data_IF_124546445455
#
_entry.id   IF_124546445455
#
_cell.length_a   1.000
_cell.length_b   1.000
_cell.length_c   1.000
_cell.angle_alpha   90.00
_cell.angle_beta   90.00
_cell.angle_gamma   90.00
#
_symmetry.space_group_name_H-M   'P 1'
#
loop_
_entity.id
_entity.type
_entity.pdbx_description
1 polymer ?
#
# COMPACT_ATOMS: atom_id res chain seq x y z
N UNK A 1 -17.30 -15.53 -5.12
CA UNK A 1 -16.45 -14.95 -5.66
C UNK A 1 -15.17 -15.44 -5.24
N UNK A 2 -13.72 -15.17 -5.79
CA UNK A 2 -12.73 -15.82 -5.75
C UNK A 2 -12.21 -14.68 -4.71
N UNK A 3 -11.49 -14.98 -3.50
CA UNK A 3 -10.82 -14.78 -2.25
C UNK A 3 -9.90 -14.09 -2.84
N UNK A 4 -8.79 -13.15 -1.83
CA UNK A 4 -7.70 -12.55 -1.98
C UNK A 4 -7.01 -12.79 -0.63
N UNK A 5 -5.44 -13.02 -1.02
CA UNK A 5 -4.43 -13.69 0.04
C UNK A 5 -3.61 -12.90 0.03
N UNK A 6 -2.87 -12.08 1.05
CA UNK A 6 -1.80 -11.29 1.22
C UNK A 6 -0.76 -12.12 2.24
N UNK A 7 0.43 -12.80 1.84
CA UNK A 7 1.21 -13.15 2.74
C UNK A 7 2.43 -12.23 2.66
N UNK A 8 2.71 -11.10 4.38
CA UNK A 8 3.45 -10.33 4.07
C UNK A 8 4.77 -10.58 5.29
N UNK A 9 5.68 -10.98 5.12
CA UNK A 9 6.26 -11.21 6.18
C UNK A 9 7.77 -10.17 6.10
N UNK A 10 7.96 -9.33 7.21
CA UNK A 10 8.84 -8.67 7.37
C UNK A 10 9.74 -8.28 8.57
N UNK A 11 11.46 -8.02 8.37
CA UNK A 11 11.94 -8.31 9.18
C UNK A 11 13.27 -7.24 9.11
N UNK A 12 14.36 -6.28 9.94
CA UNK A 12 15.23 -6.08 9.38
C UNK A 12 16.07 -6.83 9.46
N UNK A 13 16.92 -6.23 8.54
CA UNK A 13 18.29 -7.40 8.29
C UNK A 13 19.49 -7.03 9.41
N UNK A 14 19.80 -7.91 10.05
CA UNK A 14 21.60 -7.51 10.89
C UNK A 14 20.50 -7.46 12.47
N UNK A 15 21.68 -6.84 13.13
CA UNK A 15 21.66 -6.99 14.49
C UNK A 15 20.50 -6.72 15.25
N UNK A 16 19.22 -5.69 14.45
CA UNK A 16 18.33 -5.10 15.00
C UNK A 16 17.01 -6.24 15.10
N UNK A 17 17.36 -7.74 14.38
CA UNK A 17 16.54 -8.24 14.29
C UNK A 17 15.89 -8.96 15.36
N UNK A 18 14.43 -9.52 15.50
CA UNK A 18 13.74 -9.87 16.40
C UNK A 18 13.38 -11.27 16.26
N UNK A 19 12.83 -11.18 14.65
CA UNK A 19 12.09 -12.63 14.61
C UNK A 19 12.75 -12.53 12.43
N UNK A 20 12.92 -14.07 12.35
CA UNK A 20 12.93 -14.33 11.30
C UNK A 20 11.17 -14.51 10.39
N UNK A 21 10.84 -13.43 9.90
CA UNK A 21 9.69 -13.53 9.84
C UNK A 21 9.40 -14.00 8.43
N UNK A 22 10.62 -14.36 7.20
CA UNK A 22 10.36 -15.27 6.24
C UNK A 22 10.66 -16.23 6.69
N UNK A 23 11.17 -17.07 7.37
CA UNK A 23 10.90 -18.27 7.86
C UNK A 23 9.44 -18.63 7.77
N UNK A 24 8.20 -18.54 7.80
CA UNK A 24 6.92 -19.04 7.42
C UNK A 24 6.47 -18.78 6.50
N UNK A 25 6.79 -18.08 5.20
CA UNK A 25 6.28 -18.24 3.65
C UNK A 25 6.61 -19.36 3.43
N UNK A 26 7.73 -20.28 3.56
CA UNK A 26 7.54 -21.87 2.36
C UNK A 26 6.15 -22.71 3.30
N UNK A 27 6.26 -22.56 4.53
CA UNK A 27 4.86 -23.04 5.33
C UNK A 27 3.94 -22.73 5.40
N UNK A 28 3.29 -21.71 4.85
CA UNK A 28 2.03 -21.04 4.25
C UNK A 28 2.23 -21.07 2.52
N UNK A 29 2.80 -20.85 1.79
CA UNK A 29 2.87 -21.51 0.78
C UNK A 29 2.55 -22.95 0.25
N UNK A 30 2.91 -23.90 1.55
CA UNK A 30 2.72 -25.10 1.48
C UNK A 30 1.22 -25.38 1.33
N UNK A 31 0.47 -24.42 1.96
CA UNK A 31 -1.44 -24.92 2.08
C UNK A 31 -2.00 -23.95 0.78
N UNK A 32 -2.81 -24.77 0.44
CA UNK A 32 -4.19 -24.70 -0.69
C UNK A 32 -4.43 -23.04 -0.59
N UNK A 33 -4.45 -22.60 -1.69
CA UNK A 33 -5.30 -21.27 -1.96
C UNK A 33 -6.33 -21.00 -1.33
N UNK A 34 -7.46 -21.88 -2.11
CA UNK A 34 -8.31 -21.96 -1.21
C UNK A 34 -8.51 -21.78 0.30
N UNK A 35 -7.90 -23.21 0.53
CA UNK A 35 -7.72 -23.07 2.49
C UNK A 35 -7.35 -21.58 2.88
N UNK A 36 -6.40 -21.08 2.45
CA UNK A 36 -5.59 -19.78 2.91
C UNK A 36 -6.78 -18.79 2.80
N UNK A 37 -7.25 -18.75 2.00
CA UNK A 37 -8.73 -17.60 1.75
C UNK A 37 -9.83 -17.87 2.33
N UNK A 38 -10.55 -19.18 2.20
CA UNK A 38 -11.83 -19.91 2.64
C UNK A 38 -12.81 -19.33 1.65
N UNK A 39 -12.25 -19.39 0.84
CA UNK A 39 -12.89 -19.64 -0.48
C UNK A 39 -12.90 -20.48 -1.80
N UNK A 40 -13.78 -21.10 -2.36
CA UNK A 40 -13.39 -21.91 -3.48
C UNK A 40 -12.13 -21.87 -4.36
N UNK A 41 -11.81 -19.96 -5.11
CA UNK A 41 -10.47 -20.04 -5.30
C UNK A 41 -10.02 -18.97 -4.49
N UNK A 42 -8.69 -18.51 -4.87
CA UNK A 42 -8.31 -17.61 -4.31
C UNK A 42 -6.50 -17.24 -5.05
N UNK A 43 -6.69 -16.10 -5.51
CA UNK A 43 -5.56 -15.35 -5.58
C UNK A 43 -4.95 -15.00 -4.18
N UNK A 44 -3.52 -15.65 -4.06
CA UNK A 44 -2.37 -15.10 -3.42
C UNK A 44 -0.89 -13.88 -3.72
N UNK A 45 -0.85 -13.06 -2.99
CA UNK A 45 0.17 -12.77 -3.37
C UNK A 45 1.02 -12.27 -2.01
N UNK A 46 2.58 -12.68 -2.29
CA UNK A 46 3.70 -13.23 -1.05
C UNK A 46 4.64 -11.78 -1.32
N UNK A 47 5.22 -11.41 -0.31
CA UNK A 47 5.96 -10.11 0.01
C UNK A 47 6.77 -10.41 1.17
N UNK A 48 7.94 -11.36 0.41
CA UNK A 48 9.06 -11.58 1.59
C UNK A 48 10.14 -10.39 1.87
N UNK A 49 10.20 -10.16 2.91
CA UNK A 49 11.31 -9.15 3.41
C UNK A 49 11.43 -8.08 2.49
N UNK A 50 10.47 -7.32 2.15
CA UNK A 50 10.68 -6.06 1.36
C UNK A 50 11.26 -4.88 1.37
N UNK A 51 11.92 -3.97 0.92
CA UNK A 51 13.09 -2.97 1.23
C UNK A 51 12.23 -1.49 1.38
N UNK A 52 11.13 -1.87 1.00
CA UNK A 52 10.86 -0.36 0.70
C UNK A 52 9.06 -0.17 1.28
N UNK A 53 8.91 0.62 2.10
CA UNK A 53 7.27 0.81 2.57
C UNK A 53 6.42 1.25 1.51
N UNK A 54 6.70 1.97 0.03
CA UNK A 54 5.83 2.35 -0.91
C UNK A 54 5.93 0.99 -1.96
N UNK A 55 6.45 0.32 -1.72
CA UNK A 55 6.56 -1.15 -3.07
C UNK A 55 5.62 -2.27 -1.46
N UNK A 56 5.34 -2.13 -0.47
CA UNK A 56 4.23 -2.49 0.38
C UNK A 56 3.20 -1.76 0.44
N UNK A 57 2.88 -0.53 0.42
CA UNK A 57 1.78 0.28 0.09
C UNK A 57 1.03 0.18 -1.10
N UNK A 58 1.91 0.16 -2.36
CA UNK A 58 1.25 -0.44 -3.73
C UNK A 58 0.86 -1.99 -3.75
N UNK A 59 1.16 -2.85 -2.72
CA UNK A 59 0.85 -3.87 -2.94
C UNK A 59 -0.66 -4.31 -2.43
N UNK A 60 -0.42 -3.73 -0.95
CA UNK A 60 -1.76 -3.15 -0.14
C UNK A 60 -2.97 -2.48 -0.77
N UNK A 61 -3.05 -1.65 -1.80
CA UNK A 61 -3.80 -0.80 -2.49
C UNK A 61 -4.05 -1.86 -3.52
N UNK A 62 -3.72 -2.72 -4.43
CA UNK A 62 -3.84 -3.68 -4.88
C UNK A 62 -4.92 -4.57 -4.94
N UNK A 63 -4.55 -4.82 -3.61
CA UNK A 63 -5.44 -6.16 -2.79
C UNK A 63 -6.61 -5.57 -1.86
N UNK A 64 -6.12 -4.68 -1.67
CA UNK A 64 -7.43 -3.46 -1.20
C UNK A 64 -8.46 -3.25 -2.42
N UNK A 65 -8.27 -3.39 -3.30
CA UNK A 65 -8.86 -2.99 -4.58
C UNK A 65 -9.70 -4.18 -5.29
N UNK A 66 -9.32 -5.33 -4.64
CA UNK A 66 -9.75 -6.62 -5.67
C UNK A 66 -11.67 -7.14 -4.60
N UNK A 67 -12.14 -7.52 -5.43
CA UNK A 67 -13.54 -7.89 -5.11
C UNK A 67 -13.29 -9.56 -4.04
N UNK A 68 -14.80 -9.02 -3.46
CA UNK A 68 -14.54 -10.29 -2.17
C UNK A 68 -13.73 -10.51 -1.10
N UNK A 69 -13.86 -11.43 -0.40
CA UNK A 69 -12.79 -11.96 0.83
C UNK A 69 -11.58 -11.71 1.01
N UNK A 70 -11.10 -10.65 1.49
CA UNK A 70 -9.49 -10.42 1.55
C UNK A 70 -8.85 -11.09 2.81
N UNK A 71 -7.97 -12.18 2.62
CA UNK A 71 -7.23 -12.49 3.95
C UNK A 71 -6.00 -11.82 4.58
N UNK A 72 -5.52 -11.76 4.96
CA UNK A 72 -3.50 -10.58 4.86
C UNK A 72 -3.19 -11.49 6.35
N UNK A 73 -2.16 -12.17 6.01
CA UNK A 73 -1.02 -12.97 6.95
C UNK A 73 -0.14 -11.74 7.01
N UNK A 74 0.13 -11.12 8.12
CA UNK A 74 1.02 -10.34 8.52
C UNK A 74 2.30 -10.88 9.42
N UNK A 75 3.20 -11.47 9.20
CA UNK A 75 4.43 -11.70 10.08
C UNK A 75 5.65 -10.59 10.22
N UNK A 76 6.19 -10.08 11.78
CA UNK A 76 7.48 -9.47 11.46
C UNK A 76 7.42 -8.52 13.02
N UNK A 77 8.42 -7.56 12.55
CA UNK A 77 9.02 -6.69 13.51
C UNK A 77 8.51 -5.47 13.81
N UNK A 78 7.66 -4.30 15.01
CA UNK A 78 7.40 -3.77 15.17
C UNK A 78 8.35 -2.59 15.98
N UNK A 79 8.42 -1.09 15.28
CA UNK A 79 9.29 -0.64 15.47
C UNK A 79 8.53 0.66 15.95
N UNK A 80 8.80 1.59 17.26
CA UNK A 80 8.22 2.66 17.24
C UNK A 80 9.17 4.02 16.72
N UNK A 81 8.32 4.85 15.70
CA UNK A 81 8.63 5.64 15.57
C UNK A 81 8.63 6.87 16.45
N UNK A 82 10.09 7.10 17.51
CA UNK A 82 9.95 8.21 18.57
C UNK A 82 9.57 9.39 18.55
N UNK A 83 9.51 10.01 16.97
CA UNK A 83 8.89 11.39 16.82
C UNK A 83 7.72 11.49 16.69
N UNK A 84 7.35 10.74 16.42
CA UNK A 84 5.46 10.62 16.19
C UNK A 84 4.96 9.65 16.91
N UNK A 85 5.55 9.07 17.86
CA UNK A 85 4.76 7.91 18.69
C UNK A 85 4.15 7.16 17.75
N UNK A 86 4.55 6.56 16.90
CA UNK A 86 3.89 5.72 15.82
C UNK A 86 4.31 4.34 15.90
N UNK A 87 3.73 2.99 15.88
CA UNK A 87 4.59 1.74 15.93
C UNK A 87 4.01 1.93 13.91
N UNK A 88 5.69 1.34 13.24
CA UNK A 88 5.72 0.76 12.44
C UNK A 88 5.77 -0.20 11.76
N UNK A 89 5.57 -1.11 10.91
CA UNK A 89 6.36 -2.53 10.59
C UNK A 89 7.58 -2.29 10.16
N UNK A 90 8.45 -3.31 10.88
CA UNK A 90 9.91 -3.00 10.04
C UNK A 90 9.95 -3.16 9.15
N UNK A 91 10.55 -3.14 7.81
CA UNK A 91 11.18 -3.27 6.69
C UNK A 91 12.81 -4.21 6.90
N UNK A 92 12.82 -4.48 5.52
CA UNK A 92 14.49 -5.31 5.48
C UNK A 92 15.86 -4.03 5.83
N UNK A 93 15.25 -3.18 5.53
CA UNK A 93 16.33 -1.85 5.82
C UNK A 93 15.67 -1.27 6.78
N UNK A 94 15.06 -1.30 7.65
CA UNK A 94 15.05 -0.68 9.10
C UNK A 94 15.49 -0.94 10.25
N UNK A 95 16.40 0.44 10.71
CA UNK A 95 17.00 0.23 11.80
C UNK A 95 16.80 1.21 12.67
N UNK A 96 17.11 1.20 14.00
CA UNK A 96 16.28 1.99 15.19
C UNK A 96 16.16 3.24 14.66
N UNK A 97 16.96 4.32 13.96
CA UNK A 97 17.37 5.70 14.15
C UNK A 97 16.68 5.94 12.56
N UNK A 98 16.69 5.26 11.45
CA UNK A 98 15.95 5.24 10.38
C UNK A 98 14.25 4.70 10.15
N UNK A 99 13.37 4.28 11.34
CA UNK A 99 12.07 3.57 11.57
C UNK A 99 11.11 4.63 10.55
N UNK A 100 11.31 5.94 10.89
CA UNK A 100 10.50 6.95 9.87
C UNK A 100 10.60 6.88 8.28
N UNK A 101 11.75 6.41 7.64
CA UNK A 101 11.31 6.53 6.51
C UNK A 101 11.76 5.42 5.56
N UNK A 102 12.19 4.04 6.27
CA UNK A 102 12.67 2.75 6.27
C UNK A 102 11.47 1.71 6.43
N UNK A 103 10.77 1.74 7.13
CA UNK A 103 9.54 1.25 8.11
C UNK A 103 8.02 1.63 7.09
N UNK A 104 7.32 0.75 7.26
CA UNK A 104 6.00 1.04 7.10
C UNK A 104 5.45 1.45 8.42
N UNK A 105 4.37 2.24 8.59
CA UNK A 105 3.74 3.02 9.17
C UNK A 105 2.21 1.93 9.58
N UNK A 106 1.75 1.98 10.44
CA UNK A 106 1.28 0.30 11.08
C UNK A 106 -0.74 1.45 10.24
N UNK A 107 -0.29 2.51 10.58
CA UNK A 107 -1.76 3.13 9.93
C UNK A 107 -2.08 3.32 8.92
N UNK A 108 -0.92 3.33 7.73
CA UNK A 108 -1.25 2.87 6.17
C UNK A 108 -1.97 1.78 5.82
N UNK A 109 -1.91 0.30 6.95
CA UNK A 109 -2.29 -0.94 6.61
C UNK A 109 -3.88 -0.35 6.93
N UNK A 110 -4.22 0.30 7.97
CA UNK A 110 -6.08 0.64 8.58
C UNK A 110 -6.19 1.71 7.19
N UNK A 111 -5.25 2.51 6.51
CA UNK A 111 -6.05 3.43 6.33
C UNK A 111 -6.38 2.98 4.34
N UNK A 112 -5.52 1.75 4.14
CA UNK A 112 -5.70 1.20 3.01
C UNK A 112 -7.15 0.10 2.75
N UNK A 113 -6.90 -0.44 3.65
CA UNK A 113 -8.50 -1.02 3.73
C UNK A 113 -9.94 -0.70 4.75
N UNK A 114 -9.57 0.78 5.15
CA UNK A 114 -10.75 1.60 5.60
C UNK A 114 -12.13 1.57 4.49
N UNK A 115 -11.89 1.59 3.28
CA UNK A 115 -13.10 1.64 2.15
C UNK A 115 -13.86 0.40 1.67
N UNK A 116 -13.08 -0.72 2.64
CA UNK A 116 -13.84 -2.46 2.51
C UNK A 116 -14.77 -2.22 3.54
N UNK A 117 -15.49 -3.15 3.04
CA UNK A 117 -17.01 -3.99 3.52
C UNK A 117 -16.60 -4.12 4.66
N UNK A 118 -17.34 -3.93 5.63
CA UNK A 118 -17.09 -4.11 7.14
C UNK A 118 -17.34 -5.89 6.97
N UNK A 119 -16.64 -6.47 7.88
CA UNK A 119 -15.94 -8.12 7.74
C UNK A 119 -15.48 -8.79 6.41
N UNK A 120 -15.12 -8.24 5.33
CA UNK A 120 -15.11 -8.55 3.78
C UNK A 120 -12.99 -8.59 4.17
N UNK A 121 -12.48 -8.13 5.11
CA UNK A 121 -11.11 -8.32 5.48
C UNK A 121 -10.52 -8.88 6.89
N UNK A 122 -9.62 -9.80 7.16
CA UNK A 122 -9.37 -10.72 7.86
C UNK A 122 -7.74 -10.45 7.87
N UNK A 123 -7.55 -9.66 9.25
CA UNK A 123 -5.88 -9.79 9.52
C UNK A 123 -5.97 -10.88 10.16
N UNK A 124 -4.76 -11.96 9.83
CA UNK A 124 -3.88 -12.79 11.13
C UNK A 124 -2.71 -12.25 11.61
N UNK A 125 -2.10 -12.23 12.16
CA UNK A 125 -1.14 -11.33 13.11
C UNK A 125 -0.10 -11.93 13.53
N UNK A 126 1.05 -12.24 13.76
CA UNK A 126 2.26 -12.74 14.58
C UNK A 126 3.44 -11.83 14.35
N UNK A 127 3.56 -11.24 15.21
CA UNK A 127 4.44 -9.76 15.30
C UNK A 127 5.45 -9.62 16.79
N UNK A 128 6.21 -9.40 16.22
CA UNK A 128 7.53 -9.05 17.94
C UNK A 128 7.22 -7.41 18.11
N UNK A 129 7.75 -6.71 19.07
CA UNK A 129 8.02 -5.80 19.37
C UNK A 129 9.32 -5.55 19.90
N UNK A 130 9.69 -4.14 19.55
CA UNK A 130 11.36 -4.09 19.82
C UNK A 130 10.50 -3.31 21.62
N UNK A 131 12.04 -3.23 22.39
CA UNK A 131 11.07 -2.70 23.64
C UNK A 131 10.73 -1.41 23.85
N UNK A 132 10.68 -0.40 22.93
CA UNK A 132 9.81 1.12 22.98
C UNK A 132 8.58 0.71 22.33
N UNK A 133 7.93 -0.32 21.39
CA UNK A 133 7.06 -0.30 21.16
C UNK A 133 6.63 -0.98 22.12
N UNK A 134 6.85 -2.06 22.88
CA UNK A 134 6.53 -2.88 23.60
C UNK A 134 5.67 -1.83 25.06
N UNK A 135 6.62 -0.81 25.48
CA UNK A 135 6.51 0.30 26.39
C UNK A 135 4.91 1.04 25.80
N UNK A 136 5.42 1.32 24.25
CA UNK A 136 3.80 2.09 23.85
C UNK A 136 2.64 0.99 23.65
N UNK A 137 2.38 -0.06 23.78
CA UNK A 137 1.59 -0.88 23.65
C UNK A 137 0.85 -1.39 24.78
N UNK A 138 1.68 -1.05 26.20
CA UNK A 138 1.31 -1.55 27.25
C UNK A 138 0.11 -0.08 27.46
N UNK A 139 -0.04 0.81 26.80
CA UNK A 139 -0.67 1.91 27.40
C UNK A 139 -1.45 2.51 25.89
N UNK A 140 -1.70 1.91 25.08
CA UNK A 140 -2.26 1.77 23.73
C UNK A 140 -2.45 0.91 22.91
N UNK A 141 -3.52 0.68 22.01
CA UNK A 141 -3.98 -0.21 20.99
C UNK A 141 -3.63 -0.65 19.54
N UNK A 142 -2.98 -1.63 18.85
CA UNK A 142 -2.57 -1.56 17.94
C UNK A 142 -4.18 -1.45 16.75
N UNK A 143 -4.56 -0.16 16.02
CA UNK A 143 -5.73 0.28 15.80
C UNK A 143 -5.57 -0.01 14.17
N UNK A 144 -6.09 -1.31 13.83
CA UNK A 144 -5.85 -2.09 12.45
C UNK A 144 -7.52 -1.62 11.52
N UNK A 145 -8.14 -0.98 12.28
CA UNK A 145 -9.58 -0.22 11.58
C UNK A 145 -10.74 -1.39 12.05
N UNK A 146 -11.63 -0.77 12.28
CA UNK A 146 -13.24 -0.98 12.64
C UNK A 146 -13.47 -1.76 11.33
N UNK A 147 -13.45 -2.25 10.30
CA UNK A 147 -13.97 -2.81 9.71
C UNK A 147 -13.08 -4.11 9.34
N UNK A 148 -12.18 -4.40 9.67
CA UNK A 148 -11.32 -5.50 9.66
C UNK A 148 -11.39 -6.15 10.96
N UNK A 149 -11.56 -7.67 10.61
CA UNK A 149 -11.23 -8.58 11.99
C UNK A 149 -9.62 -8.81 12.07
N UNK A 150 -9.54 -8.82 12.97
CA UNK A 150 -8.06 -8.92 13.66
C UNK A 150 -7.62 -10.04 14.68
N UNK A 151 -6.54 -11.15 14.08
CA UNK A 151 -6.28 -12.21 15.10
C UNK A 151 -5.12 -12.11 15.18
N UNK A 152 -4.50 -13.04 15.95
CA UNK A 152 -2.98 -13.03 16.15
C UNK A 152 -2.41 -12.71 17.77
N UNK A 153 -0.89 -12.31 17.65
CA UNK A 153 -0.06 -11.45 18.87
C UNK A 153 0.63 -10.85 18.59
N UNK A 154 1.11 -10.01 19.31
CA UNK A 154 2.83 -8.97 19.20
C UNK A 154 3.16 -9.68 20.63
N UNK A 155 4.42 -10.73 20.69
CA UNK A 155 5.02 -10.99 21.27
C UNK A 155 6.01 -9.93 22.01
N UNK A 156 6.64 -9.82 23.40
CA UNK A 156 7.23 -8.65 24.16
C UNK A 156 8.59 -8.95 23.31
N UNK A 157 10.07 -7.98 23.89
CA UNK A 157 11.36 -8.12 23.26
C UNK A 157 11.50 -8.95 23.93
N UNK A 158 12.68 -10.17 23.21
CA UNK A 158 13.53 -11.48 23.91
C UNK A 158 14.51 -10.90 24.82
N UNK A 159 14.40 -11.70 25.91
CA UNK A 159 14.97 -11.48 27.25
C UNK A 159 16.80 -11.53 26.73
N UNK A 160 16.37 -12.11 25.83
CA UNK A 160 18.49 -12.67 24.89
C UNK A 160 18.30 -12.26 23.35
N UNK A 161 19.45 -11.92 23.16
CA UNK A 161 19.76 -11.35 21.69
C UNK A 161 19.63 -13.01 20.89
N UNK A 162 18.30 -13.45 21.04
CA UNK A 162 18.02 -14.88 20.24
C UNK A 162 17.16 -14.08 19.03
N UNK A 163 17.58 -14.44 17.73
CA UNK A 163 16.15 -14.21 16.74
C UNK A 163 15.10 -15.51 16.75
N UNK A 164 13.75 -14.86 17.17
CA UNK A 164 12.63 -15.98 17.46
C UNK A 164 12.45 -16.40 16.04
N UNK A 165 11.45 -17.18 16.21
CA UNK A 165 11.10 -18.01 15.07
C UNK A 165 9.42 -17.43 14.86
N UNK A 166 8.42 -16.86 13.75
CA UNK A 166 7.51 -16.46 14.03
C UNK A 166 6.29 -18.26 14.16
N UNK A 167 6.17 -18.23 15.65
CA UNK A 167 5.68 -19.65 16.41
C UNK A 167 4.11 -20.14 15.63
N UNK A 168 3.40 -18.72 15.78
CA UNK A 168 2.43 -18.65 16.28
C UNK A 168 1.79 -18.38 14.60
N UNK A 169 2.63 -17.93 13.78
CA UNK A 169 1.61 -18.10 12.41
C UNK A 169 1.86 -19.50 11.47
N UNK A 170 3.48 -20.01 12.21
CA UNK A 170 4.18 -21.30 11.52
C UNK A 170 2.82 -22.27 12.59
N UNK A 171 1.99 -22.28 13.22
CA UNK A 171 1.47 -23.01 13.97
C UNK A 171 0.14 -22.99 13.26
N UNK A 172 -0.63 -21.70 12.82
CA UNK A 172 -1.47 -21.15 12.20
C UNK A 172 -1.42 -22.35 10.43
N UNK A 173 -0.33 -22.22 9.84
CA UNK A 173 0.16 -22.84 9.01
C UNK A 173 -0.14 -24.35 8.60
N UNK A 174 0.14 -24.84 9.72
CA UNK A 174 -0.02 -26.25 9.97
C UNK A 174 -1.22 -27.02 10.03
N UNK A 175 -1.84 -26.09 11.26
CA UNK A 175 -3.24 -26.63 10.88
C UNK A 175 -3.99 -26.03 9.93
N UNK A 176 -3.98 -25.37 9.03
CA UNK A 176 -4.36 -25.15 7.60
C UNK A 176 -3.81 -25.81 6.61
N UNK A 177 -2.71 -26.88 6.58
CA UNK A 177 -2.46 -27.53 5.63
C UNK A 177 -2.91 -29.38 5.78
N UNK A 178 -3.87 -29.47 6.59
CA UNK A 178 -4.59 -30.35 6.42
C UNK A 178 -5.83 -30.14 5.73
N UNK A 179 -6.00 -28.73 5.10
CA UNK A 179 -6.88 -28.73 4.12
C UNK A 179 -7.79 -28.53 4.51
N UNK A 180 -8.47 -28.43 6.52
CA UNK A 180 -9.39 -27.99 7.29
C UNK A 180 -8.95 -26.43 7.59
N UNK A 181 -10.24 -25.51 7.10
CA UNK A 181 -9.93 -24.07 7.64
C UNK A 181 -11.45 -24.01 8.40
N UNK A 182 -11.34 -23.93 9.81
CA UNK A 182 -12.37 -23.70 11.02
C UNK A 182 -12.46 -22.36 10.56
N UNK A 183 -13.55 -21.58 11.42
CA UNK A 183 -13.65 -20.36 11.73
C UNK A 183 -12.49 -19.52 12.64
N UNK A 184 -12.19 -18.37 11.68
CA UNK A 184 -11.05 -17.67 12.34
C UNK A 184 -10.78 -17.76 13.71
N UNK A 185 -12.01 -17.42 14.39
CA UNK A 185 -11.89 -17.42 16.17
C UNK A 185 -11.72 -18.50 16.55
N UNK A 186 -11.51 -19.93 15.68
CA UNK A 186 -11.70 -21.26 16.66
C UNK A 186 -10.16 -21.47 15.75
N UNK A 187 -9.79 -21.41 15.13
CA UNK A 187 -8.47 -21.18 14.37
C UNK A 187 -7.14 -20.38 15.06
N UNK A 188 -7.53 -19.24 15.66
CA UNK A 188 -6.87 -18.44 16.60
C UNK A 188 -6.82 -19.16 17.80
N UNK A 189 -7.66 -19.50 18.29
CA UNK A 189 -7.96 -20.54 20.00
C UNK A 189 -7.42 -21.32 19.64
N UNK A 190 -7.32 -22.27 18.78
CA UNK A 190 -6.30 -23.72 18.29
C UNK A 190 -5.07 -23.79 18.08
N UNK A 191 -4.52 -22.13 17.74
CA UNK A 191 -3.05 -21.97 17.71
C UNK A 191 -2.08 -21.65 19.00
N UNK A 192 -3.33 -21.09 19.69
CA UNK A 192 -2.69 -20.49 20.32
C UNK A 192 -2.84 -21.42 21.71
N UNK A 193 -3.60 -22.75 22.19
CA UNK A 193 -3.90 -23.65 22.79
C UNK A 193 -2.36 -24.48 21.99
N UNK A 194 -2.03 -24.69 20.78
CA UNK A 194 -0.81 -25.26 20.55
C UNK A 194 0.54 -24.36 21.08
N UNK A 195 0.43 -23.30 21.00
CA UNK A 195 1.25 -22.19 21.39
C UNK A 195 1.88 -23.00 23.17
N UNK A 196 1.00 -23.06 23.94
CA UNK A 196 1.43 -23.57 25.45
C UNK A 196 2.27 -22.11 25.57
N UNK A 197 2.92 -22.12 27.01
CA UNK A 197 3.98 -21.21 27.23
C UNK A 197 4.55 -20.63 26.24
N UNK A 198 4.99 -20.71 25.07
CA UNK A 198 5.40 -20.21 24.46
C UNK A 198 4.85 -18.56 23.86
N UNK A 199 3.62 -18.89 23.80
CA UNK A 199 3.12 -17.91 23.78
C UNK A 199 2.79 -16.46 25.75
N UNK A 200 3.23 -16.56 26.42
CA UNK A 200 3.07 -16.40 27.95
C UNK A 200 3.77 -15.10 27.73
N UNK A 201 2.81 -14.18 28.30
CA UNK A 201 3.44 -12.62 27.83
C UNK A 201 3.00 -12.18 26.56
N UNK A 202 2.40 -12.45 25.32
CA UNK A 202 1.90 -12.08 24.48
C UNK A 202 0.75 -11.55 24.71
N UNK A 203 0.96 -10.41 23.60
CA UNK A 203 -0.65 -9.15 23.60
C UNK A 203 -1.39 -9.84 22.25
N UNK A 204 -2.64 -10.22 23.21
CA UNK A 204 -3.19 -11.06 21.84
C UNK A 204 -4.61 -10.28 21.55
N UNK A 205 -4.66 -9.93 20.50
CA UNK A 205 -5.56 -9.15 19.29
C UNK A 205 -6.14 -10.40 18.68
N UNK A 206 -7.82 -9.98 19.73
CA UNK A 206 -9.14 -10.54 18.85
C UNK A 206 -9.92 -9.08 18.65
N UNK A 207 -10.16 -9.08 17.85
CA UNK A 207 -11.15 -7.95 17.05
C UNK A 207 -12.02 -8.88 15.83
N UNK A 208 -13.31 -8.95 16.23
CA UNK A 208 -13.99 -9.68 15.76
C UNK A 208 -14.63 -8.58 14.29
N UNK A 209 -15.00 -9.38 13.25
CA UNK A 209 -15.98 -8.68 12.38
C UNK A 209 -17.24 -8.09 12.91
N UNK A 210 -17.17 -6.58 12.47
CA UNK A 210 -18.44 -5.95 12.93
C UNK A 210 -19.38 -6.13 11.88
N UNK A 211 -20.67 -7.34 12.88
CA UNK A 211 -21.66 -7.66 11.92
C UNK A 211 -22.65 -6.92 10.99
N UNK A 212 -22.57 -6.87 9.66
CA UNK A 212 -23.73 -6.33 8.51
C UNK A 212 -24.56 -6.65 9.11
N UNK A 213 -25.62 -5.20 9.96
CA UNK A 213 -26.69 -5.48 10.15
C UNK A 213 -27.67 -6.16 8.44
N UNK A 214 -28.25 -7.30 8.69
CA UNK A 214 -28.53 -7.49 7.28
C UNK A 214 -29.95 -6.34 7.24
N UNK A 215 -30.11 -6.24 5.84
CA UNK A 215 -31.01 -5.07 5.36
C UNK A 215 -32.37 -5.62 5.75
N UNK A 216 -33.23 -4.45 6.61
CA UNK A 216 -34.42 -4.75 7.23
C UNK A 216 -34.90 -5.11 5.76
N UNK A 217 -35.74 -6.52 5.90
CA UNK A 217 -36.69 -6.90 4.88
C UNK A 217 -37.98 -6.63 5.20
N UNK A 218 -37.84 -5.76 4.74
CA UNK A 218 -39.42 -4.89 4.20
C UNK A 218 -40.16 -6.02 3.95
N UNK A 219 -41.12 -6.29 4.49
CA UNK A 219 -42.28 -6.79 4.70
C UNK A 219 -43.30 -6.02 4.07
N UNK A 220 -43.51 -6.55 2.95
CA UNK A 220 -44.55 -5.94 2.07
C UNK A 220 -46.13 -6.24 2.70
N UNK A 221 -46.20 -5.62 2.30
CA UNK A 221 -48.12 -5.52 3.80
C UNK A 221 -48.78 -6.09 3.60
N UNK A 222 -49.47 -6.78 4.74
CA UNK A 222 -50.63 -7.29 4.49
C UNK A 222 -51.73 -6.29 4.95
N UNK A 223 -52.78 -6.65 4.46
CA UNK A 223 -54.25 -6.22 4.51
C UNK A 223 -54.59 -5.10 5.61
N UNK A 224 -54.57 -3.82 5.50
CA UNK A 224 -55.32 -2.52 6.60
C UNK A 224 -56.71 -3.22 6.60
N UNK A 225 -56.68 -2.78 7.66
CA UNK A 225 -58.10 -2.99 8.27
C UNK A 225 -58.43 -1.36 8.46
N UNK A 226 -60.11 -1.05 7.94
CA UNK A 226 -60.68 -0.07 8.21
C UNK A 226 -61.45 0.24 9.24
N UNK A 227 -60.83 1.49 9.83
CA UNK A 227 -61.59 2.33 10.97
C UNK A 227 -62.55 3.23 10.90
N UNK A 228 -63.62 3.11 11.70
CA UNK A 228 -64.87 3.71 11.24
C UNK A 228 -64.82 5.27 12.16
N UNK A 229 -65.19 6.28 11.40
CA UNK A 229 -65.24 7.86 11.68
C UNK A 229 -65.26 8.29 13.37
N UNK A 230 -65.43 9.43 13.51
CA UNK A 230 -65.53 10.21 14.86
C UNK A 230 -64.67 11.42 14.86
N UNK A 231 -65.84 12.68 15.26
CA UNK A 231 -65.36 13.95 14.04
C UNK A 231 -64.75 14.56 15.54
N UNK A 232 -64.23 15.97 15.27
CA UNK A 232 -63.80 17.21 15.69
C UNK A 232 -63.14 17.27 16.81
N UNK A 233 -61.93 18.07 16.48
CA UNK A 233 -61.45 19.26 17.77
C UNK A 233 -60.65 20.47 17.58
N UNK A 234 -60.87 21.40 16.88
CA UNK A 234 -59.73 22.62 17.01
C UNK A 234 -59.38 22.68 17.94
N UNK A 235 -57.76 23.15 18.00
CA UNK A 235 -56.65 23.87 19.11
C UNK A 235 -55.40 24.15 18.46
N UNK A 236 -55.43 25.30 18.04
CA UNK A 236 -54.16 26.52 18.03
C UNK A 236 -53.13 26.04 18.45
N UNK A 237 -51.51 26.44 17.51
CA UNK A 237 -50.36 26.39 18.11
C UNK A 237 -50.07 27.48 19.12
N UNK A 238 -49.09 27.16 19.79
CA UNK A 238 -48.31 28.25 19.48
C UNK A 238 -46.49 27.93 19.07
N UNK A 239 -46.33 28.93 18.30
CA UNK A 239 -44.74 29.19 17.55
C UNK A 239 -43.61 29.04 18.90
N UNK A 240 -42.83 28.51 18.99
CA UNK A 240 -41.71 28.99 19.92
C UNK A 240 -39.98 28.23 18.91
N UNK A 241 -39.74 29.59 19.20
CA UNK A 241 -37.63 29.60 18.33
C UNK A 241 -36.68 28.44 18.24
N UNK A 242 -36.18 28.39 17.09
CA UNK A 242 -35.03 27.55 16.80
C UNK A 242 -33.75 28.06 17.39
N UNK A 243 -33.17 27.57 17.99
CA UNK A 243 -31.54 27.86 18.80
C UNK A 243 -30.79 27.03 17.81
N UNK A 244 -29.85 27.38 17.32
CA UNK A 244 -28.76 26.36 17.12
C UNK A 244 -28.01 25.95 17.62
N UNK A 245 -27.18 25.30 17.20
CA UNK A 245 -26.13 24.70 18.17
C UNK A 245 -24.41 25.05 17.89
N UNK A 246 -23.84 25.42 18.89
CA UNK A 246 -22.64 26.21 18.31
C UNK A 246 -21.73 24.71 17.43
N UNK A 247 -20.03 25.57 16.95
CA UNK A 247 -19.85 24.86 16.37
C UNK A 247 -18.34 25.09 17.34
N UNK A 248 -17.99 23.17 17.06
CA UNK A 248 -16.71 23.82 17.58
C UNK A 248 -15.31 24.33 17.06
N UNK A 249 -14.19 24.48 17.76
CA UNK A 249 -13.40 25.15 17.44
C UNK A 249 -11.91 24.26 17.07
N UNK A 250 -11.12 24.96 15.81
CA UNK A 250 -10.14 23.96 15.39
C UNK A 250 -9.17 23.82 15.87
N UNK A 251 -9.16 22.46 16.49
CA UNK A 251 -7.57 22.38 16.71
C UNK A 251 -6.70 21.43 15.45
N UNK A 252 -5.37 22.07 15.44
CA UNK A 252 -4.77 21.65 14.22
C UNK A 252 -4.12 20.48 14.48
N UNK A 253 -4.18 19.66 13.37
CA UNK A 253 -2.88 18.39 13.76
C UNK A 253 -1.68 18.82 12.55
N UNK A 254 -0.72 18.17 13.06
CA UNK A 254 0.48 18.66 12.13
C UNK A 254 0.40 17.64 11.16
N UNK A 255 -0.21 17.44 10.15
CA UNK A 255 0.23 16.25 8.80
C UNK A 255 1.45 16.84 7.99
N UNK A 256 2.13 14.85 8.30
CA UNK A 256 3.63 15.09 7.75
C UNK A 256 3.75 14.79 6.43
N UNK A 257 4.74 15.51 5.78
CA UNK A 257 5.15 14.88 4.69
C UNK A 257 5.65 13.71 4.26
N UNK A 258 4.65 13.25 3.29
CA UNK A 258 5.07 11.90 2.83
C UNK A 258 5.83 12.39 1.92
N UNK A 259 7.39 11.95 1.57
CA UNK A 259 8.37 11.84 0.42
C UNK A 259 7.94 10.68 -0.42
N UNK A 260 7.56 11.06 -1.77
CA UNK A 260 7.32 10.38 -2.67
C UNK A 260 8.30 9.56 -3.33
N UNK A 261 8.45 8.38 -3.44
CA UNK A 261 9.39 7.47 -3.75
C UNK A 261 9.09 6.53 -5.23
N UNK A 262 9.17 6.28 -6.50
CA UNK A 262 8.43 5.86 -7.37
C UNK A 262 8.73 4.41 -7.18
N UNK A 263 7.21 3.91 -7.06
CA UNK A 263 6.97 2.39 -7.16
C UNK A 263 7.37 1.63 -8.19
N UNK A 264 8.66 1.27 -8.24
CA UNK A 264 9.07 0.31 -9.67
C UNK A 264 8.77 -1.43 -8.49
N UNK A 265 7.97 -2.06 -9.57
CA UNK A 265 7.29 -3.38 -8.92
C UNK A 265 8.89 -4.30 -9.07
N UNK A 266 9.15 -4.97 -7.59
CA UNK A 266 10.44 -5.72 -8.25
C UNK A 266 10.14 -6.93 -8.35
N UNK A 267 10.98 -7.86 -9.11
CA UNK A 267 10.53 -9.10 -9.94
C UNK A 267 11.19 -9.84 -9.02
N UNK A 268 10.95 -10.85 -8.13
CA UNK A 268 11.64 -12.02 -7.81
C UNK A 268 12.74 -12.85 -8.83
N UNK A 269 14.19 -13.07 -8.33
CA UNK A 269 15.13 -13.30 -8.93
C UNK A 269 14.91 -14.95 -9.22
N UNK A 270 14.79 -15.15 -10.27
CA UNK A 270 14.49 -16.81 -10.85
C UNK A 270 15.45 -17.78 -10.52
N UNK A 271 15.32 -18.56 -10.17
CA UNK A 271 16.38 -19.88 -9.74
C UNK A 271 16.78 -20.23 -10.97
N UNK A 272 17.93 -20.56 -11.07
CA UNK A 272 18.93 -20.81 -11.99
C UNK A 272 19.14 -22.69 -12.36
N UNK A 273 18.20 -23.61 -12.56
CA UNK A 273 18.66 -24.69 -12.79
C UNK A 273 19.43 -25.04 -13.65
N UNK A 274 20.82 -25.66 -13.67
CA UNK A 274 22.05 -26.79 -13.75
C UNK A 274 21.08 -27.38 -14.92
N UNK A 275 21.43 -27.59 -15.83
CA UNK A 275 20.98 -28.84 -17.01
C UNK A 275 22.55 -29.66 -17.06
N UNK A 276 21.87 -30.69 -16.77
CA UNK A 276 22.73 -32.42 -17.03
C UNK A 276 21.71 -33.33 -18.30
N UNK A 277 22.52 -33.10 -19.46
CA UNK A 277 21.94 -34.10 -20.87
C UNK A 277 22.17 -35.32 -20.54
N UNK A 278 21.62 -36.11 -21.32
CA UNK A 278 21.29 -37.49 -21.69
C UNK A 278 20.70 -38.07 -22.40
N UNK A 279 20.16 -39.17 -23.16
CA UNK A 279 20.19 -38.83 -24.41
C UNK A 279 18.61 -39.58 -24.87
N UNK A 280 18.43 -39.49 -26.34
CA UNK A 280 16.84 -40.03 -27.18
C UNK A 280 16.99 -41.41 -27.58
N UNK A 281 16.19 -41.89 -27.44
CA UNK A 281 16.04 -42.84 -28.34
C UNK A 281 14.27 -42.67 -28.99
N UNK A 282 14.31 -43.31 -30.19
CA UNK A 282 13.85 -43.59 -31.39
C UNK A 282 12.10 -44.05 -31.46
N UNK A 283 11.04 -43.26 -31.89
CA UNK A 283 10.00 -44.44 -31.98
C UNK A 283 9.90 -44.96 -33.22
N UNK A 284 8.99 -46.39 -32.84
CA UNK A 284 8.18 -46.51 -34.90
C UNK A 284 6.60 -46.71 -33.75
N UNK A 285 6.01 -45.80 -34.70
CA UNK A 285 5.05 -46.17 -35.74
C UNK A 285 3.27 -46.48 -35.47
N UNK A 286 2.25 -46.20 -36.00
CA UNK A 286 1.51 -47.19 -35.73
C UNK A 286 -0.30 -46.01 -36.03
N UNK A 287 -0.71 -46.10 -37.24
CA UNK A 287 -1.89 -45.38 -37.31
C UNK A 287 -3.06 -46.07 -37.13
N UNK A 288 -3.95 -45.60 -36.53
CA UNK A 288 -5.53 -45.64 -37.48
C UNK A 288 -6.04 -44.59 -36.61
N UNK A 289 -7.37 -43.71 -37.28
CA UNK A 289 -8.02 -42.59 -37.51
C UNK A 289 -9.43 -42.78 -36.71
N UNK A 290 -10.18 -42.01 -36.34
CA UNK A 290 -11.59 -41.66 -36.60
C UNK A 290 -11.91 -40.34 -35.85
N UNK A 291 -12.71 -39.44 -37.45
CA UNK A 291 -13.23 -38.17 -37.08
C UNK A 291 -13.72 -37.67 -35.63
N UNK A 292 -13.33 -36.63 -35.26
CA UNK A 292 -13.56 -36.08 -34.47
C UNK A 292 -13.23 -34.46 -34.38
N UNK A 293 -13.93 -33.48 -34.96
CA UNK A 293 -13.97 -31.96 -35.58
C UNK A 293 -13.35 -31.29 -34.45
N UNK A 294 -12.35 -30.31 -34.60
CA UNK A 294 -11.65 -29.56 -33.94
C UNK A 294 -12.38 -28.28 -33.29
N UNK A 295 -13.05 -28.32 -32.09
CA UNK A 295 -13.67 -27.13 -31.29
C UNK A 295 -12.04 -25.88 -31.59
N UNK A 296 -12.44 -24.95 -31.84
CA UNK A 296 -11.26 -23.77 -32.36
C UNK A 296 -11.29 -23.18 -31.17
N UNK A 297 -10.05 -23.64 -30.50
CA UNK A 297 -9.48 -22.91 -29.20
C UNK A 297 -9.16 -21.44 -29.62
N UNK A 298 -10.37 -20.52 -28.87
CA UNK A 298 -9.44 -19.28 -29.49
C UNK A 298 -8.06 -18.87 -28.53
N UNK A 299 -6.80 -18.90 -29.48
CA UNK A 299 -5.69 -18.90 -28.84
C UNK A 299 -5.95 -17.33 -28.66
N UNK A 300 -5.59 -17.05 -27.06
CA UNK A 300 -5.41 -15.68 -26.69
C UNK A 300 -4.78 -15.27 -26.77
N UNK A 301 -4.54 -13.98 -27.59
CA UNK A 301 -3.42 -13.21 -28.23
C UNK A 301 -2.65 -12.82 -26.58
N UNK A 302 -1.58 -13.11 -26.46
CA UNK A 302 -0.61 -12.73 -25.76
C UNK A 302 -0.86 -11.06 -25.62
N UNK A 303 -1.31 -10.53 -24.59
CA UNK A 303 -1.49 -9.50 -23.74
C UNK A 303 0.28 -8.68 -23.81
N UNK A 304 0.25 -7.97 -24.77
CA UNK A 304 1.92 -7.00 -24.48
C UNK A 304 1.90 -6.83 -23.21
N UNK A 305 3.28 -6.88 -22.70
CA UNK A 305 4.00 -7.40 -21.21
C UNK A 305 3.79 -5.64 -20.73
N UNK A 306 3.13 -5.72 -19.41
CA UNK A 306 3.04 -4.27 -18.83
C UNK A 306 4.37 -3.34 -19.14
N UNK A 307 4.02 -2.10 -19.66
CA UNK A 307 5.27 -0.98 -19.86
C UNK A 307 5.97 -0.68 -18.43
N UNK A 308 5.37 -0.55 -17.29
CA UNK A 308 6.19 -0.55 -16.44
C UNK A 308 7.00 -1.65 -16.04
N UNK A 309 6.82 -3.06 -16.44
CA UNK A 309 8.37 -3.97 -16.17
C UNK A 309 9.24 -3.88 -16.82
N UNK A 310 8.96 -3.23 -18.23
CA UNK A 310 10.45 -2.79 -18.91
C UNK A 310 11.02 -1.38 -18.44
N UNK A 311 10.44 -0.42 -18.16
CA UNK A 311 11.02 0.45 -17.57
C UNK A 311 11.72 0.06 -16.02
N UNK A 312 11.21 -0.66 -15.25
CA UNK A 312 11.47 -1.54 -14.42
C UNK A 312 12.97 -2.08 -14.51
N UNK A 313 12.98 -3.08 -15.18
CA UNK A 313 14.31 -3.29 -15.56
C UNK A 313 15.09 -2.85 -16.03
N UNK A 314 14.84 -1.93 -16.87
CA UNK A 314 15.67 -1.03 -17.53
C UNK A 314 16.95 -0.29 -16.05
N UNK A 315 15.76 0.25 -15.44
CA UNK A 315 16.27 0.91 -14.06
C UNK A 315 17.04 -0.10 -12.98
N UNK A 316 16.78 -1.13 -13.20
CA UNK A 316 17.64 -1.94 -11.99
C UNK A 316 18.99 -2.51 -13.14
N UNK A 317 18.80 -2.45 -14.02
CA UNK A 317 20.08 -3.01 -14.78
C UNK A 317 20.91 -1.58 -14.75
N UNK A 318 20.90 -0.49 -14.42
CA UNK A 318 21.35 1.07 -14.32
C UNK A 318 21.14 1.51 -15.78
N UNK A 319 20.34 1.24 -16.50
CA UNK A 319 20.26 1.89 -17.88
C UNK A 319 19.21 2.69 -17.76
N UNK A 320 19.27 3.95 -17.21
CA UNK A 320 18.56 5.02 -16.70
C UNK A 320 17.94 5.66 -17.92
N UNK A 321 18.79 5.95 -19.15
CA UNK A 321 18.41 6.58 -20.47
C UNK A 321 17.46 5.62 -21.30
N UNK A 322 17.93 4.07 -21.47
CA UNK A 322 17.17 3.48 -21.91
C UNK A 322 15.34 3.27 -20.99
N UNK A 323 15.21 3.60 -19.57
CA UNK A 323 13.98 3.46 -18.75
C UNK A 323 13.55 4.86 -19.06
N UNK A 324 14.15 5.85 -19.42
CA UNK A 324 13.57 7.20 -19.68
C UNK A 324 13.46 7.38 -21.11
N UNK A 325 13.84 6.57 -22.01
CA UNK A 325 13.58 6.73 -23.72
C UNK A 325 12.19 5.87 -23.48
N UNK A 326 12.01 4.70 -23.17
CA UNK A 326 10.50 3.83 -23.08
C UNK A 326 9.77 4.58 -22.41
N UNK A 327 9.90 5.30 -21.32
CA UNK A 327 9.11 6.08 -20.11
C UNK A 327 8.71 7.18 -21.33
N UNK A 328 9.53 7.78 -21.86
CA UNK A 328 8.99 8.93 -22.99
C UNK A 328 8.14 8.30 -23.93
N UNK A 329 8.42 7.53 -24.48
CA UNK A 329 7.81 6.42 -25.62
C UNK A 329 5.86 6.10 -25.10
N UNK A 330 6.07 6.12 -24.27
CA UNK A 330 4.45 5.60 -23.68
C UNK A 330 3.91 7.22 -23.04
N UNK A 331 4.24 8.20 -22.84
CA UNK A 331 3.88 9.64 -22.70
C UNK A 331 3.48 10.33 -23.94
N UNK A 332 4.33 10.14 -24.98
CA UNK A 332 4.41 10.25 -26.38
C UNK A 332 2.55 9.81 -26.97
N UNK A 333 2.95 8.28 -26.62
CA UNK A 333 1.46 7.57 -27.19
C UNK A 333 0.15 8.05 -26.23
N UNK A 334 0.52 7.84 -24.89
CA UNK A 334 -0.91 8.65 -24.37
C UNK A 334 -1.01 9.61 -24.49
N UNK A 335 -0.28 10.72 -24.66
CA UNK A 335 -0.92 11.78 -25.04
C UNK A 335 -1.13 12.08 -26.62
N UNK A 336 -1.16 11.62 -27.73
CA UNK A 336 -1.54 11.76 -28.78
C UNK A 336 -3.23 10.61 -28.84
N UNK A 337 -2.98 9.67 -27.39
CA UNK A 337 -4.44 9.01 -27.58
C UNK A 337 -5.14 9.68 -27.13
N UNK A 338 -4.92 10.70 -25.87
CA UNK A 338 -5.64 11.45 -24.45
C UNK A 338 -5.85 12.67 -24.48
N UNK A 339 -4.67 13.41 -25.68
CA UNK A 339 -3.81 14.88 -25.31
C UNK A 339 -3.37 14.68 -24.35
N UNK A 340 -2.05 15.58 -24.20
CA UNK A 340 -0.89 16.06 -23.10
C UNK A 340 -1.27 16.26 -21.96
N UNK A 341 -2.37 16.74 -21.67
CA UNK A 341 -3.18 17.22 -20.31
C UNK A 341 -3.63 15.72 -19.41
N UNK A 342 -4.05 14.79 -20.34
CA UNK A 342 -4.26 13.63 -19.60
C UNK A 342 -3.95 13.09 -18.32
N UNK A 343 -4.63 12.16 -17.70
CA UNK A 343 -3.88 11.64 -16.56
C UNK A 343 -3.12 10.77 -17.18
N UNK A 344 -2.82 9.44 -17.74
CA UNK A 344 -2.40 8.99 -18.93
C UNK A 344 -0.83 9.60 -18.72
N UNK A 345 -0.95 10.79 -19.33
CA UNK A 345 0.22 11.43 -20.29
C UNK A 345 0.82 11.78 -19.27
N UNK A 346 0.18 12.53 -18.18
CA UNK A 346 0.79 13.55 -17.24
C UNK A 346 1.78 12.28 -16.23
N UNK A 347 1.10 11.10 -16.01
CA UNK A 347 1.59 10.07 -15.14
C UNK A 347 2.99 9.48 -16.04
N UNK A 348 3.10 9.41 -17.16
CA UNK A 348 4.59 8.78 -17.75
C UNK A 348 5.30 10.31 -17.34
N UNK A 349 5.58 11.36 -18.12
CA UNK A 349 5.64 12.70 -17.77
C UNK A 349 6.33 12.35 -15.79
N UNK A 350 5.35 12.17 -14.83
CA UNK A 350 5.36 11.93 -13.51
C UNK A 350 6.79 10.91 -13.02
N UNK A 351 6.68 9.58 -13.88
CA UNK A 351 7.90 8.88 -13.85
C UNK A 351 9.25 9.11 -14.54
N UNK A 352 9.18 9.76 -15.87
CA UNK A 352 10.26 10.31 -16.07
C UNK A 352 11.10 11.54 -15.26
N UNK A 353 10.24 12.41 -14.70
CA UNK A 353 10.54 12.97 -13.48
C UNK A 353 11.52 12.22 -12.26
N UNK A 354 10.70 11.01 -12.02
CA UNK A 354 11.45 10.52 -11.15
C UNK A 354 12.44 9.14 -11.38
N UNK A 355 12.92 8.84 -13.08
CA UNK A 355 13.78 8.35 -13.62
C UNK A 355 14.90 9.35 -13.60
N UNK A 356 14.66 10.67 -13.69
CA UNK A 356 15.81 11.74 -14.12
C UNK A 356 16.26 11.36 -12.35
N UNK A 357 15.34 12.30 -11.28
CA UNK A 357 16.40 11.93 -9.96
C UNK A 357 16.79 10.61 -9.81
N UNK A 358 16.42 9.37 -9.82
CA UNK A 358 17.48 8.27 -9.66
C UNK A 358 18.68 8.01 -10.46
N UNK A 359 18.69 8.64 -12.05
CA UNK A 359 20.12 9.19 -12.42
C UNK A 359 21.13 10.49 -11.91
N UNK A 360 20.24 10.57 -10.92
CA UNK A 360 21.16 12.25 -10.24
C UNK A 360 21.11 12.86 -10.93
N UNK A 361 20.44 13.72 -11.83
CA UNK A 361 20.03 14.60 -12.70
C UNK A 361 18.77 15.69 -11.95
N UNK A 362 19.00 16.09 -10.62
CA UNK A 362 17.78 16.77 -10.35
C UNK A 362 17.84 18.11 -10.86
N UNK A 363 18.22 18.67 -11.86
CA UNK A 363 17.64 19.40 -12.89
C UNK A 363 16.66 19.21 -13.74
N UNK A 364 16.98 17.96 -14.42
CA UNK A 364 16.22 17.58 -15.38
C UNK A 364 15.10 17.26 -14.42
N UNK A 365 14.94 16.55 -13.07
CA UNK A 365 13.83 16.33 -12.65
C UNK A 365 13.15 17.44 -12.50
N UNK A 366 13.49 18.62 -11.37
CA UNK A 366 12.82 19.56 -11.16
C UNK A 366 12.47 20.14 -12.62
N UNK A 367 12.67 20.46 -14.00
CA UNK A 367 12.14 20.95 -14.81
C UNK A 367 10.91 20.08 -15.29
N UNK A 368 10.65 19.17 -15.40
CA UNK A 368 9.48 18.00 -15.47
C UNK A 368 8.47 18.20 -14.44
N UNK A 369 8.85 18.64 -13.49
CA UNK A 369 7.93 18.74 -12.64
C UNK A 369 7.27 19.66 -12.56
N UNK A 370 8.19 21.15 -13.21
CA UNK A 370 7.51 22.49 -13.22
C UNK A 370 6.72 22.24 -13.91
N UNK A 371 6.78 21.43 -15.21
CA UNK A 371 5.75 20.88 -16.50
C UNK A 371 4.72 20.76 -16.36
N UNK A 372 4.88 19.30 -15.57
CA UNK A 372 3.51 18.54 -14.91
C UNK A 372 2.91 19.70 -14.69
N UNK A 373 3.48 20.55 -13.51
CA UNK A 373 1.93 21.71 -12.70
C UNK A 373 1.54 22.49 -13.60
N UNK A 374 2.46 22.89 -14.56
CA UNK A 374 1.94 24.12 -15.31
C UNK A 374 0.93 23.32 -16.17
N UNK A 375 1.03 22.44 -16.79
CA UNK A 375 -0.06 21.44 -17.55
C UNK A 375 -1.26 21.24 -16.74
N UNK A 376 -1.04 20.75 -15.68
CA UNK A 376 -2.58 20.52 -14.78
C UNK A 376 -3.04 21.97 -14.68
N UNK A 377 -2.12 23.06 -14.22
CA UNK A 377 -2.98 24.73 -14.22
C UNK A 377 -3.84 25.08 -15.62
N UNK A 378 -2.69 24.83 -16.83
CA UNK A 378 -3.31 24.97 -17.97
C UNK A 378 -4.39 24.22 -18.31
N UNK A 379 -4.55 22.98 -17.76
CA UNK A 379 -5.92 22.09 -17.97
C UNK A 379 -7.10 22.61 -17.11
N UNK A 380 -6.76 23.52 -16.29
CA UNK A 380 -7.94 24.41 -15.44
C UNK A 380 -8.28 23.64 -13.88
N UNK A 381 -7.18 22.72 -13.86
CA UNK A 381 -6.99 22.36 -12.55
C UNK A 381 -6.82 23.37 -11.28
N UNK A 382 -7.31 23.31 -10.59
CA UNK A 382 -6.91 24.62 -9.25
C UNK A 382 -6.10 24.19 -8.48
N UNK A 383 -5.42 25.64 -8.48
CA UNK A 383 -3.97 25.59 -7.85
C UNK A 383 -3.95 24.86 -6.02
N UNK A 384 -4.85 24.55 -5.75
CA UNK A 384 -4.82 23.79 -4.04
C UNK A 384 -5.39 22.52 -4.63
N UNK A 385 -5.79 22.07 -5.71
CA UNK A 385 -5.33 20.56 -6.16
C UNK A 385 -4.53 19.84 -5.37
N UNK A 386 -4.47 18.38 -5.10
CA UNK A 386 -3.42 17.60 -4.99
C UNK A 386 -2.73 17.40 -5.82
N UNK A 387 -2.72 16.84 -6.87
CA UNK A 387 -2.13 16.82 -8.39
C UNK A 387 -0.75 18.13 -8.35
N UNK A 388 -1.83 18.98 -8.44
CA UNK A 388 -0.81 20.26 -8.67
C UNK A 388 -0.10 21.08 -7.45
N UNK A 389 -0.21 20.54 -6.18
CA UNK A 389 0.58 21.08 -5.22
C UNK A 389 1.77 20.32 -4.81
N UNK A 390 1.12 18.64 -5.71
CA UNK A 390 2.16 17.50 -5.25
C UNK A 390 3.37 17.86 -6.04
N UNK A 391 3.34 18.54 -7.14
CA UNK A 391 3.96 18.65 -8.42
C UNK A 391 4.61 19.67 -8.05
N UNK A 392 4.42 21.17 -7.72
CA UNK A 392 5.19 21.85 -7.40
C UNK A 392 5.75 21.76 -5.87
N UNK A 393 5.67 20.63 -5.21
CA UNK A 393 6.60 20.31 -3.86
C UNK A 393 7.49 19.62 -4.19
N UNK A 394 7.26 18.62 -5.22
CA UNK A 394 8.57 18.22 -6.15
C UNK A 394 9.30 18.83 -6.74
N UNK A 395 9.05 19.74 -7.21
CA UNK A 395 9.99 20.38 -8.05
C UNK A 395 10.66 21.17 -7.25
N UNK A 396 10.23 21.88 -6.51
CA UNK A 396 10.98 22.48 -5.07
C UNK A 396 11.88 21.68 -4.55
N UNK A 397 11.56 20.47 -4.02
CA UNK A 397 12.76 19.58 -3.32
C UNK A 397 13.73 19.42 -4.33
N UNK A 398 13.37 18.67 -5.65
CA UNK A 398 14.54 19.07 -6.45
C UNK A 398 15.31 19.97 -7.14
N UNK A 399 14.81 21.16 -7.08
CA UNK A 399 15.72 22.49 -7.32
C UNK A 399 16.95 22.66 -5.89
N UNK A 400 16.23 22.34 -4.83
CA UNK A 400 17.14 22.52 -3.69
C UNK A 400 18.48 21.40 -3.59
N UNK A 401 18.54 20.30 -4.56
CA UNK A 401 19.33 19.25 -4.57
C UNK A 401 20.47 20.20 -6.19
N UNK A 402 19.69 20.83 -6.64
CA UNK A 402 20.63 21.20 -7.68
C UNK A 402 21.73 21.60 -7.57
N UNK A 403 22.86 21.50 -8.09
CA UNK A 403 24.23 21.63 -7.94
C UNK A 403 25.06 22.82 -8.78
N UNK A 404 24.60 22.80 -9.89
CA UNK A 404 24.71 23.46 -11.17
C UNK A 404 24.09 25.19 -11.30
N UNK A 405 24.55 26.15 -10.70
CA UNK A 405 24.09 27.66 -10.19
C UNK A 405 23.19 28.58 -10.97
N UNK A 406 24.15 27.86 -12.18
CA UNK A 406 22.79 28.69 -13.92
C UNK A 406 21.89 28.18 -13.57
N UNK A 407 22.09 26.86 -13.64
CA UNK A 407 20.39 26.17 -13.87
C UNK A 407 19.49 26.23 -12.55
N UNK A 408 20.49 26.48 -11.46
CA UNK A 408 19.41 26.25 -10.08
C UNK A 408 19.13 28.45 -9.91
N UNK A 409 19.51 28.97 -10.64
CA UNK A 409 18.73 30.14 -11.10
C UNK A 409 17.89 30.30 -11.81
N UNK A 410 17.85 29.53 -13.01
CA UNK A 410 16.80 29.25 -14.06
C UNK A 410 15.72 28.74 -13.77
N UNK A 411 15.88 27.49 -12.65
CA UNK A 411 14.58 26.52 -12.72
C UNK A 411 13.98 27.32 -11.04
N UNK A 412 14.51 28.02 -9.90
CA UNK A 412 14.28 29.03 -9.10
C UNK A 412 13.37 29.90 -9.62
N UNK A 413 14.12 30.53 -10.59
CA UNK A 413 12.85 31.63 -11.17
C UNK A 413 11.73 31.15 -11.52
N UNK A 414 11.32 29.72 -12.52
CA UNK A 414 10.56 29.49 -12.64
C UNK A 414 9.33 29.01 -11.69
N UNK A 415 10.44 28.45 -10.97
CA UNK A 415 9.31 27.60 -9.09
C UNK A 415 8.81 29.18 -8.36
N UNK A 416 9.81 29.89 -8.44
CA UNK A 416 8.94 30.91 -7.73
C UNK A 416 7.56 31.79 -8.11
N UNK A 417 7.74 31.60 -9.65
CA UNK A 417 6.38 32.06 -10.27
C UNK A 417 4.89 31.29 -9.94
N UNK A 418 5.82 30.29 -10.06
CA UNK A 418 4.62 29.17 -10.01
C UNK A 418 4.11 29.05 -8.39
N UNK A 419 5.31 29.25 -7.95
CA UNK A 419 4.71 29.02 -5.93
C UNK A 419 4.00 30.80 -5.85
N UNK A 420 4.10 31.72 -6.77
CA UNK A 420 2.93 32.61 -6.78
C UNK A 420 1.84 32.47 -6.64
N UNK A 421 1.05 31.26 -7.38
CA UNK A 421 0.13 31.00 -8.13
C UNK A 421 -0.09 29.87 -6.81
N UNK A 422 0.64 28.74 -6.35
CA UNK A 422 0.21 27.63 -5.53
C UNK A 422 1.25 27.89 -4.40
N UNK A 423 0.83 28.61 -3.38
CA UNK A 423 1.21 28.94 -2.16
C UNK A 423 2.03 27.58 -1.56
N UNK A 424 0.95 26.47 -1.67
CA UNK A 424 1.06 25.11 -1.31
C UNK A 424 0.57 25.15 0.73
N UNK A 425 0.93 23.92 1.23
CA UNK A 425 0.29 24.14 2.69
C UNK A 425 1.29 24.55 3.42
N UNK A 426 3.04 25.23 3.06
CA UNK A 426 3.17 25.18 4.20
C UNK A 426 3.71 26.38 3.98
N UNK A 427 3.22 27.52 5.26
CA UNK A 427 3.80 29.01 4.85
C UNK A 427 5.09 29.61 4.80
N UNK A 428 5.47 30.01 4.03
CA UNK A 428 7.04 30.89 3.47
C UNK A 428 7.47 30.17 2.68
N UNK A 429 6.65 28.75 1.46
CA UNK A 429 7.59 28.55 0.70
C UNK A 429 8.36 29.75 -0.19
N UNK A 430 7.50 30.40 -0.89
CA UNK A 430 7.76 31.29 -1.76
C UNK A 430 9.24 32.12 -1.31
N UNK A 431 9.04 32.46 0.06
CA UNK A 431 9.88 33.32 0.60
C UNK A 431 11.45 32.72 0.15
N UNK A 432 11.21 31.25 1.11
CA UNK A 432 12.45 30.51 1.04
C UNK A 432 12.85 30.48 -0.24
N UNK A 433 12.02 29.71 -1.31
CA UNK A 433 12.57 30.18 -2.54
C UNK A 433 13.61 31.30 -3.29
N UNK A 434 12.93 32.67 -2.77
CA UNK A 434 13.53 34.05 -2.98
C UNK A 434 14.92 34.29 -2.43
N UNK A 435 14.83 33.57 -0.70
CA UNK A 435 15.86 33.53 -0.34
C UNK A 435 17.01 33.17 -0.94
N UNK A 436 16.64 31.83 -1.48
CA UNK A 436 17.37 31.43 -1.47
C UNK A 436 18.28 31.01 -3.09
N UNK A 437 17.57 31.87 -3.74
CA UNK A 437 17.29 32.78 -5.41
C UNK A 437 18.51 33.76 -4.72
N UNK A 438 18.30 34.78 -3.97
CA UNK A 438 19.30 36.04 -3.71
C UNK A 438 20.64 35.45 -3.35
N UNK A 439 20.62 35.05 -1.96
CA UNK A 439 22.15 33.66 -1.97
C UNK A 439 22.40 33.47 -3.22
N UNK A 440 22.03 32.71 -4.06
CA UNK A 440 22.78 32.17 -5.43
C UNK A 440 23.54 33.06 -6.39
N UNK A 441 22.29 34.49 -6.32
CA UNK A 441 22.90 35.54 -6.72
C UNK A 441 24.31 36.10 -6.06
N UNK A 442 23.88 36.39 -4.84
CA UNK A 442 25.08 37.38 -4.15
C UNK A 442 26.48 36.80 -3.92
N UNK A 443 26.52 35.72 -4.04
CA UNK A 443 27.96 35.08 -4.01
C UNK A 443 28.81 34.71 -5.87
N UNK A 444 29.67 35.85 -5.65
CA UNK A 444 30.56 36.02 -6.87
C UNK A 444 31.55 34.28 -7.28
N UNK A 445 31.61 34.64 -8.65
CA UNK A 445 32.34 33.23 -9.17
C UNK A 445 33.58 33.10 -8.39
#
# INVERSE_FOLDING_TARGET
MPGTVLLLAASPVGKSRLVDAASVLPVLAAVPPAVLSGTDTANVVELADPLEPQAVLTRLRAVAATPGPLTVFVTGQLALDRRQHLPHLALARTTPATVRYTALPWQWIREEFRLRSPGSTTLVVDLHADADTWGWLRTHTLDSGRNNAVFGRIAPPPSRRTVAGPAYMKTIATILRSGWRPPVEQLHQQAFTRLGPEAYGDLVLTVPPVPVAAPASYRSGGPRPQAPGGAVGAGRAPEAAAAAPPQPDGSRRPEAYGDVVLTVPVAAPGGSSYRSGGPRPQAPGGAVGVDGAPQSATVASPQPPDPHVQVTAAVQAGRHQEADALAAAHEQAAARAHGPASEQALHWSEVRADLAMFARDSARSCRIWLTVAETRLAAGQAPDSPGVEKAVDRAHHQWGQVRDKSRAQELGTLLAQLRTRVPGRRPGALENVRKQLRELQATPF
#
